data_IF_071996587650
#
_entry.id   IF_071996587650
#
_cell.length_a   1.000
_cell.length_b   1.000
_cell.length_c   1.000
_cell.angle_alpha   90.00
_cell.angle_beta   90.00
_cell.angle_gamma   90.00
#
_symmetry.space_group_name_H-M   'P 1'
#
loop_
_entity.id
_entity.type
_entity.pdbx_description
1 polymer ?
#
# COMPACT_ATOMS: atom_id res chain seq x y z
N UNK A 1 -4.60 1.64 5.72
CA UNK A 1 -3.50 3.06 5.76
C UNK A 1 -2.90 2.43 6.74
N UNK A 2 -1.25 2.81 6.43
CA UNK A 2 0.13 1.66 7.04
C UNK A 2 0.67 3.26 6.83
N UNK A 3 1.59 3.71 8.36
CA UNK A 3 2.20 4.55 8.70
C UNK A 3 4.03 4.44 8.18
N UNK A 4 3.94 3.04 8.38
CA UNK A 4 5.65 2.29 8.12
C UNK A 4 6.81 3.36 9.29
N UNK A 5 6.62 3.55 10.55
CA UNK A 5 7.29 3.74 11.59
C UNK A 5 7.58 2.93 12.71
N UNK A 6 7.78 1.67 12.00
CA UNK A 6 8.57 0.33 13.29
C UNK A 6 10.10 0.47 12.06
N UNK A 7 10.89 0.03 13.53
CA UNK A 7 12.45 0.42 12.27
C UNK A 7 12.39 -0.94 11.79
N UNK A 8 11.46 -1.83 11.00
CA UNK A 8 11.82 -2.51 10.21
C UNK A 8 10.31 -2.79 8.82
N UNK A 9 10.80 -1.57 8.13
CA UNK A 9 9.93 -1.06 6.71
C UNK A 9 9.68 -2.46 6.21
N UNK A 10 10.34 -3.12 6.11
CA UNK A 10 10.27 -4.75 5.27
C UNK A 10 9.21 -5.44 6.29
N UNK A 11 9.69 -5.87 7.22
CA UNK A 11 8.46 -6.37 8.40
C UNK A 11 6.88 -6.19 8.35
N UNK A 12 6.79 -4.26 8.12
CA UNK A 12 5.64 -4.00 7.68
C UNK A 12 4.73 -3.83 6.60
N UNK A 13 5.74 -4.34 5.12
CA UNK A 13 5.39 -4.33 4.29
C UNK A 13 4.70 -5.59 4.22
N UNK A 14 5.71 -6.70 4.99
CA UNK A 14 5.02 -8.00 4.51
C UNK A 14 3.44 -8.29 5.07
N UNK A 15 3.40 -7.17 6.56
CA UNK A 15 1.85 -7.31 6.74
C UNK A 15 0.64 -6.50 6.51
N UNK A 16 1.19 -5.73 5.78
CA UNK A 16 0.11 -4.50 5.12
C UNK A 16 -0.03 -5.33 3.71
N UNK A 17 1.37 -5.88 2.77
CA UNK A 17 0.61 -6.71 2.08
C UNK A 17 -0.20 -8.10 2.17
N UNK A 18 -0.22 -8.72 3.07
CA UNK A 18 -0.68 -10.16 3.60
C UNK A 18 -2.29 -9.25 3.98
N UNK A 19 -2.32 -8.35 5.11
CA UNK A 19 -3.90 -7.71 5.42
C UNK A 19 -4.39 -7.20 3.65
N UNK A 20 -4.05 -6.36 2.52
CA UNK A 20 -4.13 -6.18 1.86
C UNK A 20 -5.01 -6.91 0.47
N UNK A 21 -4.26 -8.24 0.81
CA UNK A 21 -4.80 -9.31 0.36
C UNK A 21 -5.79 -10.04 0.25
N UNK A 22 -5.96 -10.04 2.06
CA UNK A 22 -6.93 -10.61 2.64
C UNK A 22 -8.23 -9.85 2.83
N UNK A 23 -7.72 -8.47 2.71
CA UNK A 23 -9.31 -7.34 2.39
C UNK A 23 -9.71 -7.53 1.22
N UNK A 24 -8.97 -7.97 0.27
CA UNK A 24 -9.44 -7.79 -1.25
C UNK A 24 -10.16 -8.78 -1.17
N UNK A 25 -9.96 -10.25 -0.78
CA UNK A 25 -10.83 -11.55 -1.08
C UNK A 25 -12.14 -11.05 -0.43
N UNK A 26 -12.03 -10.50 0.86
CA UNK A 26 -13.49 -10.36 1.71
C UNK A 26 -14.33 -9.45 1.26
N UNK A 27 -13.85 -8.44 0.39
CA UNK A 27 -14.17 -7.22 -0.59
C UNK A 27 -15.05 -7.85 -1.73
N UNK A 28 -14.25 -8.87 -2.63
CA UNK A 28 -14.83 -9.38 -3.81
C UNK A 28 -16.13 -10.37 -3.38
N UNK A 29 -16.21 -10.38 -2.38
CA UNK A 29 -17.55 -11.50 -2.09
C UNK A 29 -18.43 -10.28 -1.36
N UNK A 30 -18.10 -9.38 -0.84
CA UNK A 30 -19.15 -8.58 -0.11
C UNK A 30 -19.62 -7.03 -0.67
N UNK A 31 -18.45 -6.63 -1.60
CA UNK A 31 -18.89 -5.22 -1.89
C UNK A 31 -17.61 -5.33 -3.20
N UNK A 32 -18.41 -6.50 -4.26
CA UNK A 32 -16.86 -6.44 -4.88
C UNK A 32 -17.10 -5.00 -6.14
N UNK A 33 -17.71 -4.06 -6.08
CA UNK A 33 -17.34 -2.91 -6.51
C UNK A 33 -16.30 -1.71 -6.10
N UNK A 34 -16.16 -2.02 -4.50
CA UNK A 34 -15.09 -1.09 -4.15
C UNK A 34 -13.75 -1.78 -4.31
N UNK A 35 -13.48 -0.82 -4.69
CA UNK A 35 -11.45 -0.45 -5.11
C UNK A 35 -10.70 -0.37 -3.52
N UNK A 36 -9.90 -1.52 -3.61
CA UNK A 36 -9.27 -1.34 -2.07
C UNK A 36 -7.88 -0.58 -3.02
N UNK A 37 -7.38 0.35 -1.71
CA UNK A 37 -6.39 1.30 -2.00
C UNK A 37 -4.96 0.69 -0.47
N UNK A 38 -3.50 0.68 -1.01
CA UNK A 38 -3.13 0.86 0.52
C UNK A 38 -2.32 1.85 0.28
N UNK A 39 -2.67 2.94 1.13
CA UNK A 39 -2.12 4.27 1.39
C UNK A 39 -0.78 4.25 2.47
N UNK A 40 -0.12 5.08 1.49
CA UNK A 40 1.85 5.50 1.95
C UNK A 40 2.03 6.30 2.02
N UNK A 41 2.80 6.79 2.98
CA UNK A 41 3.41 8.35 3.33
C UNK A 41 4.16 8.31 2.04
N UNK A 42 4.44 9.44 1.38
CA UNK A 42 5.24 10.19 0.56
C UNK A 42 6.56 9.89 0.92
N UNK A 43 7.30 10.14 1.97
CA UNK A 43 8.36 9.70 2.35
C UNK A 43 8.83 7.86 2.19
N UNK A 44 7.97 7.42 2.65
CA UNK A 44 7.90 5.59 2.45
C UNK A 44 7.84 5.12 1.23
N UNK A 45 7.30 5.77 0.11
CA UNK A 45 7.10 5.65 -1.03
C UNK A 45 8.45 5.63 -2.02
N UNK A 46 9.17 7.10 -1.93
CA UNK A 46 10.33 7.62 -3.11
C UNK A 46 11.31 6.44 -1.88
N UNK A 47 11.12 5.74 -0.99
CA UNK A 47 12.36 5.74 -0.21
C UNK A 47 12.47 3.65 -0.42
N UNK A 48 10.85 2.99 0.23
CA UNK A 48 11.40 1.68 -0.03
C UNK A 48 10.52 1.37 -1.14
N UNK A 49 9.32 2.02 -1.82
CA UNK A 49 8.43 1.46 -2.57
C UNK A 49 8.94 1.58 -3.64
N UNK A 50 9.68 2.54 -3.95
CA UNK A 50 10.63 2.71 -5.12
C UNK A 50 11.92 1.37 -5.14
N UNK A 51 11.83 0.33 -3.89
CA UNK A 51 12.68 -0.90 -4.14
C UNK A 51 12.27 -2.19 -5.00
N UNK A 52 13.27 -2.80 -5.19
CA UNK A 52 12.81 -3.78 -6.03
C UNK A 52 11.92 -4.92 -5.64
N UNK A 53 11.66 -4.95 -4.15
CA UNK A 53 11.07 -6.27 -3.18
C UNK A 53 9.85 -5.69 -3.86
N UNK A 54 9.28 -4.28 -3.28
CA UNK A 54 8.29 -3.59 -2.99
C UNK A 54 7.47 -3.73 -4.52
N UNK A 55 8.59 -3.52 -6.06
CA UNK A 55 7.57 -2.96 -7.22
C UNK A 55 7.34 -4.42 -7.88
N UNK A 56 8.45 -5.24 -7.63
CA UNK A 56 8.16 -6.76 -8.30
C UNK A 56 6.58 -7.35 -7.27
N UNK A 57 6.40 -7.45 -5.76
CA UNK A 57 5.12 -7.73 -5.26
C UNK A 57 3.80 -6.54 -5.66
N UNK A 58 4.38 -5.43 -5.65
CA UNK A 58 3.16 -4.54 -5.87
C UNK A 58 2.85 -4.79 -7.57
N UNK A 59 3.39 -5.49 -8.50
CA UNK A 59 3.26 -5.57 -9.86
C UNK A 59 2.55 -6.84 -9.96
N UNK A 60 3.03 -7.79 -9.51
CA UNK A 60 2.61 -9.77 -9.56
C UNK A 60 1.25 -9.19 -8.55
N UNK A 61 0.83 -9.00 -7.34
CA UNK A 61 -0.50 -8.67 -6.91
C UNK A 61 -0.85 -7.77 -7.07
N UNK A 62 -0.81 -7.28 -8.19
CA UNK A 62 -1.72 -5.70 -8.99
C UNK A 62 -2.00 -4.80 -7.22
N UNK A 63 -1.34 -4.75 -6.84
CA UNK A 63 -1.59 -3.53 -5.62
C UNK A 63 -1.58 -2.24 -5.83
N UNK A 64 -2.86 -1.70 -6.05
CA UNK A 64 -3.36 -0.52 -6.08
C UNK A 64 -2.71 0.69 -5.03
N UNK A 65 -1.84 1.32 -4.86
CA UNK A 65 -1.16 2.50 -3.76
C UNK A 65 -1.78 3.71 -3.71
N UNK A 66 -2.06 4.28 -2.81
CA UNK A 66 -2.42 5.94 -2.93
C UNK A 66 -1.27 5.98 -1.94
N UNK A 67 -0.72 7.20 -2.48
CA UNK A 67 0.78 8.45 -1.86
C UNK A 67 0.18 9.12 -1.28
N UNK A 68 0.00 9.46 0.01
CA UNK A 68 -0.55 10.88 0.65
C UNK A 68 0.86 11.35 1.43
N UNK A 69 0.32 12.85 1.83
CA UNK A 69 1.51 13.40 2.44
C UNK A 69 1.13 13.68 3.66
N UNK A 70 1.76 13.39 4.81
CA UNK A 70 0.87 13.15 6.07
C UNK A 70 0.95 14.55 6.73
N UNK A 71 2.00 15.67 6.31
CA UNK A 71 1.84 17.29 7.02
C UNK A 71 0.87 17.93 6.55
N UNK A 72 0.68 17.56 5.33
CA UNK A 72 -0.32 18.39 4.37
C UNK A 72 -1.77 17.68 4.38
N UNK A 73 -1.72 16.68 4.56
CA UNK A 73 -3.16 16.03 4.64
C UNK A 73 -3.72 15.90 3.65
N UNK A 74 -3.03 15.85 2.23
CA UNK A 74 -3.02 15.73 0.91
C UNK A 74 -2.63 14.74 0.33
N UNK A 75 -3.38 13.95 -0.84
CA UNK A 75 -3.25 13.09 -1.86
C UNK A 75 -2.20 13.37 -2.75
N UNK A 76 -1.05 12.65 -2.77
CA UNK A 76 0.11 13.11 -3.53
C UNK A 76 -0.02 12.70 -5.09
N UNK A 77 -0.36 11.14 -5.13
CA UNK A 77 -0.52 10.09 -6.81
C UNK A 77 -1.44 9.14 -6.05
N UNK A 78 -2.02 8.67 -7.43
CA UNK A 78 -2.62 7.04 -6.80
C UNK A 78 -1.99 6.46 -8.42
N UNK A 79 -1.25 5.10 -7.62
CA UNK A 79 -0.73 4.08 -8.61
C UNK A 79 -1.92 2.86 -8.78
N UNK A 80 -1.65 2.78 -9.77
CA UNK A 80 -2.68 1.60 -10.42
C UNK A 80 -1.62 0.05 -10.53
#
# INVERSE_FOLDING_TARGET
VKSFLSPSTTSEFHVALGEFLNYRVALKVKEPNRVLFLAVPVKVDRNFFSGELAQLSISEYHVKVVVFDPEQEVIVQWNN
#
